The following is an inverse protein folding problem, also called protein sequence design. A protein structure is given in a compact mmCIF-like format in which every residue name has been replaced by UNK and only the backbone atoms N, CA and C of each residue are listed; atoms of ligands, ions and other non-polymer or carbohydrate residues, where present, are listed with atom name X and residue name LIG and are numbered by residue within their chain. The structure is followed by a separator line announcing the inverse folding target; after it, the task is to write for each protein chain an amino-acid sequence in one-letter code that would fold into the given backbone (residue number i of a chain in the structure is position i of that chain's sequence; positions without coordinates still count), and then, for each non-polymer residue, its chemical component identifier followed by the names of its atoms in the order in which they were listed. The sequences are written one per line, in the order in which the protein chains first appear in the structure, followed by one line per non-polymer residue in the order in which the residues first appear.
data_IF_087321525492
#
_entry.id   IF_087321525492
#
_cell.length_a   1.000
_cell.length_b   1.000
_cell.length_c   1.000
_cell.angle_alpha   90.00
_cell.angle_beta   90.00
_cell.angle_gamma   90.00
#
_symmetry.space_group_name_H-M   'P 1'
#
loop_
_entity.id
_entity.type
_entity.pdbx_description
1 polymer ?
#
# COMPACT_ATOMS: atom_id res chain seq x y z
N UNK A 1 4.96 14.47 -15.00
CA UNK A 1 4.40 13.42 -14.25
C UNK A 1 5.33 12.10 -14.66
N UNK A 2 6.20 11.78 -14.00
CA UNK A 2 7.39 10.58 -14.31
C UNK A 2 6.74 9.87 -14.38
N UNK A 3 5.76 9.11 -13.57
CA UNK A 3 5.14 8.23 -13.63
C UNK A 3 3.94 7.66 -14.72
N UNK A 4 3.08 8.65 -15.31
CA UNK A 4 2.39 8.83 -16.09
C UNK A 4 1.17 8.43 -15.88
N UNK A 5 0.77 8.60 -14.66
CA UNK A 5 -0.87 8.68 -13.86
C UNK A 5 -0.81 9.70 -13.29
N UNK A 6 -2.31 10.62 -13.60
CA UNK A 6 -2.78 11.96 -12.96
C UNK A 6 -3.30 11.50 -11.70
N UNK A 7 -3.09 12.55 -10.71
CA UNK A 7 -4.52 12.55 -9.73
C UNK A 7 -5.36 11.79 -10.26
N UNK A 8 -5.66 12.33 -11.07
CA UNK A 8 -7.53 12.20 -11.07
C UNK A 8 -7.35 10.32 -11.28
N UNK A 9 -6.41 9.75 -11.78
CA UNK A 9 -6.24 8.34 -12.52
C UNK A 9 -5.89 7.44 -11.14
N UNK A 10 -5.25 8.27 -9.97
CA UNK A 10 -4.61 7.50 -9.18
C UNK A 10 -6.32 7.28 -8.04
N UNK A 11 -6.77 8.50 -7.95
CA UNK A 11 -8.05 9.03 -7.09
C UNK A 11 -8.92 7.29 -7.87
N UNK A 12 -8.94 7.26 -9.29
CA UNK A 12 -10.47 6.40 -9.58
C UNK A 12 -9.81 4.82 -9.21
N UNK A 13 -8.67 4.43 -9.47
CA UNK A 13 -8.31 3.73 -9.33
C UNK A 13 -8.21 2.90 -7.78
N UNK A 14 -8.20 4.10 -6.93
CA UNK A 14 -8.10 4.12 -5.38
C UNK A 14 -9.22 3.72 -4.79
N UNK A 15 -10.53 4.16 -5.25
CA UNK A 15 -11.86 3.92 -5.23
C UNK A 15 -12.13 2.26 -5.18
N UNK A 16 -11.37 1.93 -5.89
CA UNK A 16 -11.48 0.18 -6.50
C UNK A 16 -10.53 -0.86 -5.66
N UNK A 17 -9.29 -0.07 -5.35
CA UNK A 17 -8.48 -0.71 -4.47
C UNK A 17 -8.76 -1.03 -2.99
N UNK A 18 -9.16 0.08 -2.89
CA UNK A 18 -9.47 0.52 -0.90
C UNK A 18 -10.46 -0.35 -1.06
N UNK A 19 -11.57 -1.22 -1.25
CA UNK A 19 -12.48 -1.63 -1.39
C UNK A 19 -11.73 -3.17 -1.59
N UNK A 20 -10.69 -3.55 -2.41
CA UNK A 20 -10.67 -4.59 -2.35
C UNK A 20 -9.28 -5.35 -1.60
N UNK A 21 -8.71 -4.61 -0.99
CA UNK A 21 -7.78 -4.74 0.40
C UNK A 21 -8.68 -4.75 1.66
N UNK A 22 -8.00 -5.93 1.95
CA UNK A 22 -9.10 -6.78 3.36
C UNK A 22 -8.29 -6.55 4.31
N UNK A 23 -8.25 -5.67 5.05
CA UNK A 23 -7.32 -5.17 5.99
C UNK A 23 -7.78 -5.16 7.60
N UNK A 24 -9.13 -4.67 7.42
CA UNK A 24 -10.09 -4.64 9.08
C UNK A 24 -9.59 -6.42 9.97
N UNK A 25 -9.70 -6.49 11.10
CA UNK A 25 -9.54 -7.26 12.09
C UNK A 25 -11.56 -7.95 12.24
N UNK A 26 -11.73 -7.94 11.04
CA UNK A 26 -13.08 -8.35 11.45
C UNK A 26 -13.33 -10.28 11.11
N UNK A 27 -14.13 -11.00 10.54
CA UNK A 27 -14.04 -11.91 11.13
C UNK A 27 -14.20 -12.41 9.21
N UNK A 28 -15.35 -11.42 8.61
CA UNK A 28 -15.51 -11.05 6.92
C UNK A 28 -14.38 -10.72 6.09
N UNK A 29 -13.34 -10.02 7.01
CA UNK A 29 -12.27 -9.52 6.53
C UNK A 29 -10.82 -10.39 6.30
N UNK A 30 -11.14 -11.48 7.21
CA UNK A 30 -10.42 -12.65 7.43
C UNK A 30 -10.60 -13.63 6.51
N UNK A 31 -11.91 -14.17 5.98
CA UNK A 31 -11.93 -14.42 5.22
C UNK A 31 -11.85 -14.05 3.49
N UNK A 32 -12.06 -12.97 3.38
CA UNK A 32 -11.43 -12.16 2.30
C UNK A 32 -10.00 -12.31 2.29
N UNK A 33 -9.15 -12.55 2.85
CA UNK A 33 -7.46 -12.48 3.07
C UNK A 33 -7.34 -14.00 2.97
N UNK A 34 -7.85 -14.98 3.38
CA UNK A 34 -7.61 -16.73 3.04
C UNK A 34 -8.12 -16.32 1.66
N UNK A 35 -8.88 -16.15 0.99
CA UNK A 35 -9.10 -16.12 -0.45
C UNK A 35 -8.50 -15.53 -1.41
N UNK A 36 -7.71 -14.38 -0.76
CA UNK A 36 -7.05 -13.46 -1.61
C UNK A 36 -5.76 -13.96 -1.43
N UNK A 37 -5.10 -14.45 -0.09
CA UNK A 37 -3.94 -15.44 -0.04
C UNK A 37 -3.79 -16.18 -0.88
N UNK A 38 -4.91 -17.61 -1.57
CA UNK A 38 -4.48 -18.35 -2.30
C UNK A 38 -4.58 -18.18 -3.97
N UNK A 39 -5.18 -16.88 -4.33
CA UNK A 39 -5.28 -16.43 -5.46
C UNK A 39 -3.45 -16.08 -5.50
N UNK A 40 -2.65 -15.29 -4.20
CA UNK A 40 -1.59 -15.13 -4.71
C UNK A 40 -0.33 -16.56 -4.70
N UNK A 41 -0.68 -17.41 -3.74
CA UNK A 41 0.11 -18.73 -3.69
C UNK A 41 -0.48 -19.61 -4.59
N UNK A 42 0.22 -19.41 -5.60
CA UNK A 42 -0.06 -20.14 -6.92
C UNK A 42 0.43 -21.61 -7.01
N UNK A 43 1.30 -21.82 -6.15
CA UNK A 43 2.28 -22.89 -6.07
C UNK A 43 1.41 -24.00 -4.94
N UNK A 44 0.89 -23.23 -4.05
CA UNK A 44 0.50 -23.86 -2.49
C UNK A 44 0.98 -24.42 -1.72
N UNK A 45 1.97 -23.27 -1.48
CA UNK A 45 2.92 -23.82 -0.62
C UNK A 45 2.82 -22.85 0.86
N UNK A 46 1.63 -22.51 1.27
CA UNK A 46 1.81 -21.83 2.15
C UNK A 46 1.84 -20.48 2.63
N UNK A 47 2.91 -20.07 1.93
CA UNK A 47 4.04 -19.14 1.95
C UNK A 47 3.88 -17.88 0.25
N UNK A 48 4.56 -16.95 0.56
CA UNK A 48 4.44 -16.39 -1.01
C UNK A 48 5.96 -15.74 -0.58
N UNK A 49 6.85 -16.31 -1.88
CA UNK A 49 7.56 -15.70 -2.44
C UNK A 49 7.75 -13.75 -2.79
N UNK A 50 8.75 -13.25 -3.39
CA UNK A 50 8.24 -11.83 -3.84
C UNK A 50 7.96 -11.46 -4.96
N UNK A 51 8.12 -12.93 -5.86
CA UNK A 51 7.38 -12.51 -7.45
C UNK A 51 6.31 -13.34 -7.33
N UNK A 52 5.96 -13.88 -6.42
CA UNK A 52 4.08 -14.34 -6.21
C UNK A 52 3.37 -13.20 -5.83
N UNK A 53 4.10 -12.34 -4.46
CA UNK A 53 3.30 -11.15 -3.99
C UNK A 53 3.57 -10.02 -5.24
N UNK A 54 4.57 -9.77 -6.13
CA UNK A 54 4.60 -8.78 -7.29
C UNK A 54 3.50 -9.42 -8.45
N UNK A 55 3.26 -10.50 -8.80
CA UNK A 55 2.67 -10.94 -9.50
C UNK A 55 0.87 -10.71 -8.82
N UNK A 56 0.94 -11.13 -8.03
CA UNK A 56 -0.97 -11.03 -7.14
C UNK A 56 -0.55 -9.54 -7.29
N UNK A 57 0.08 -8.60 -7.27
CA UNK A 57 -0.56 -7.32 -7.17
C UNK A 57 -0.55 -6.82 -8.23
N UNK A 58 0.20 -7.04 -9.42
CA UNK A 58 -0.62 -6.62 -10.36
C UNK A 58 -1.63 -7.69 -11.15
N UNK A 59 -1.47 -9.52 -11.19
CA UNK A 59 -2.83 -9.78 -11.29
C UNK A 59 -3.92 -9.69 -10.86
N UNK A 60 -4.32 -9.81 -9.70
CA UNK A 60 -5.15 -9.55 -9.00
C UNK A 60 -5.85 -8.36 -8.35
N UNK A 61 -5.04 -7.58 -7.28
CA UNK A 61 -4.77 -6.22 -6.98
C UNK A 61 -5.13 -5.15 -8.48
N UNK A 62 -4.33 -5.18 -9.32
CA UNK A 62 -4.71 -4.27 -10.35
C UNK A 62 -4.18 -3.19 -10.65
N UNK A 63 -2.46 -3.34 -9.28
CA UNK A 63 -1.77 -2.12 -8.70
C UNK A 63 -1.21 -1.13 -9.51
N UNK A 64 -1.30 -1.78 -10.97
CA UNK A 64 -1.04 -0.94 -11.97
C UNK A 64 -1.83 0.55 -12.68
N UNK A 65 -3.17 -0.27 -12.07
CA UNK A 65 -4.16 1.11 -12.51
C UNK A 65 -3.62 1.86 -11.84
N UNK A 66 -3.20 2.22 -10.71
CA UNK A 66 -2.87 3.73 -9.86
C UNK A 66 -1.13 3.78 -10.02
N UNK A 67 -0.14 3.04 -10.05
CA UNK A 67 1.60 3.70 -10.25
C UNK A 67 1.92 2.48 -11.04
N UNK A 68 2.86 3.06 -12.29
CA UNK A 68 3.32 2.36 -12.59
C UNK A 68 4.75 1.73 -12.20
N UNK A 69 5.21 2.27 -11.10
CA UNK A 69 5.94 1.43 -9.48
C UNK A 69 5.48 0.15 -9.11
N UNK A 70 5.10 -0.48 -9.58
CA UNK A 70 4.21 -1.55 -8.81
C UNK A 70 5.35 -2.36 -8.21
N UNK A 71 6.50 -2.20 -8.74
CA UNK A 71 7.62 -3.41 -8.24
C UNK A 71 7.79 -2.47 -6.91
N UNK A 72 8.15 -1.30 -6.83
CA UNK A 72 9.27 -0.54 -5.90
C UNK A 72 8.31 -0.45 -4.42
N UNK A 73 6.60 -0.23 -4.93
CA UNK A 73 5.65 -0.23 -3.62
C UNK A 73 5.60 -1.76 -3.18
N UNK A 74 5.36 -2.98 -4.01
CA UNK A 74 5.56 -4.04 -3.37
C UNK A 74 6.64 -4.54 -2.73
N UNK A 75 7.78 -3.96 -3.17
CA UNK A 75 9.27 -4.49 -2.83
C UNK A 75 9.65 -3.39 -0.90
N UNK A 76 9.00 -2.39 -1.10
CA UNK A 76 8.99 -1.64 -0.21
C UNK A 76 7.39 -2.39 0.94
N UNK A 77 6.77 -2.96 0.72
CA UNK A 77 5.42 -3.54 1.39
C UNK A 77 5.91 -4.88 2.21
N UNK A 78 6.27 -5.61 1.21
CA UNK A 78 6.97 -7.07 1.50
C UNK A 78 8.08 -6.79 2.88
N UNK A 79 9.03 -6.20 2.07
CA UNK A 79 10.07 -6.05 3.26
C UNK A 79 9.36 -5.06 4.72
N UNK A 80 8.85 -4.47 4.57
CA UNK A 80 8.15 -3.73 6.13
C UNK A 80 7.29 -4.79 6.71
N UNK A 81 6.12 -5.16 6.07
CA UNK A 81 5.43 -6.73 6.62
C UNK A 81 6.47 -7.52 7.49
N UNK A 82 7.35 -8.49 6.87
CA UNK A 82 8.71 -9.38 7.39
C UNK A 82 9.17 -8.56 8.36
N UNK A 83 10.09 -7.62 7.98
CA UNK A 83 10.39 -7.00 9.74
C UNK A 83 9.70 -6.71 10.74
N UNK A 84 8.48 -6.81 10.42
CA UNK A 84 7.33 -6.13 11.71
C UNK A 84 6.53 -7.67 12.25
N UNK A 85 6.57 -8.96 11.04
CA UNK A 85 6.13 -10.16 11.31
C UNK A 85 7.56 -10.88 12.66
N UNK A 86 8.90 -10.66 12.15
CA UNK A 86 9.89 -11.54 12.43
C UNK A 86 9.88 -10.58 14.27
N UNK A 87 9.73 -9.46 13.87
CA UNK A 87 9.71 -8.39 15.73
C UNK A 87 8.53 -8.80 16.62
N UNK A 88 7.84 -9.44 15.90
CA UNK A 88 6.03 -9.19 16.51
C UNK A 88 6.36 -11.08 17.61
N UNK A 89 6.75 -12.15 16.72
CA UNK A 89 6.38 -13.29 16.81
C UNK A 89 7.76 -14.26 16.85
N UNK A 90 8.95 -13.59 16.89
CA UNK A 90 10.28 -13.99 16.61
C UNK A 90 10.34 -15.43 15.51
N UNK A 91 9.54 -15.39 14.56
CA UNK A 91 8.83 -16.13 13.50
C UNK A 91 8.80 -15.68 12.52
N UNK A 92 8.73 -16.23 11.19
CA UNK A 92 8.73 -15.55 10.45
C UNK A 92 9.75 -16.21 9.09
N UNK A 93 9.82 -15.81 7.80
CA UNK A 93 10.93 -16.00 7.33
C UNK A 93 11.63 -14.38 6.55
N UNK A 94 12.95 -14.93 6.41
CA UNK A 94 13.22 -13.71 5.47
C UNK A 94 13.05 -13.26 4.36
N UNK A 95 12.63 -14.58 3.53
CA UNK A 95 12.19 -14.68 1.90
C UNK A 95 11.09 -14.65 1.70
N UNK A 96 10.19 -15.03 2.66
CA UNK A 96 8.88 -15.41 2.06
C UNK A 96 7.66 -14.24 2.86
N UNK A 97 6.44 -13.70 2.80
CA UNK A 97 5.79 -13.64 3.57
C UNK A 97 4.38 -15.19 3.79
N UNK A 98 4.36 -15.42 5.02
CA UNK A 98 3.22 -16.44 5.45
C UNK A 98 1.84 -15.36 5.89
N UNK A 99 0.89 -15.96 5.88
CA UNK A 99 -0.81 -15.24 6.54
C UNK A 99 -0.82 -14.16 7.21
N UNK A 100 0.34 -14.75 8.57
CA UNK A 100 0.33 -13.26 9.51
C UNK A 100 1.25 -11.90 8.93
N UNK A 101 2.17 -11.86 8.15
CA UNK A 101 2.47 -10.73 7.41
C UNK A 101 2.00 -10.63 6.12
N UNK A 102 1.21 -11.21 5.68
CA UNK A 102 -0.26 -10.99 4.45
C UNK A 102 -0.53 -9.79 4.62
N UNK A 103 -1.14 -10.20 5.84
CA UNK A 103 -2.43 -8.87 6.50
C UNK A 103 -1.45 -7.76 6.32
N UNK A 104 -0.11 -7.54 7.33
CA UNK A 104 0.79 -6.48 7.39
C UNK A 104 0.93 -5.84 6.16
N UNK A 105 1.39 -6.65 5.29
CA UNK A 105 1.96 -6.37 3.35
C UNK A 105 0.49 -5.23 2.68
N UNK A 106 -0.54 -5.62 3.36
CA UNK A 106 -1.89 -5.21 2.83
C UNK A 106 -2.40 -4.23 3.32
N UNK A 107 -1.75 -3.88 4.49
CA UNK A 107 -1.99 -2.98 5.67
C UNK A 107 -0.73 -1.71 5.07
N UNK A 108 0.48 -1.69 4.57
CA UNK A 108 1.43 -1.44 4.13
C UNK A 108 0.74 -0.39 2.70
N UNK A 109 0.42 -1.19 1.87
CA UNK A 109 0.01 -1.36 0.26
C UNK A 109 -1.13 -0.31 0.46
N UNK A 110 -2.65 -0.43 1.02
CA UNK A 110 -3.36 0.33 1.83
C UNK A 110 -2.75 1.85 2.01
N UNK A 111 -2.17 1.76 3.02
CA UNK A 111 -1.52 3.22 3.65
C UNK A 111 -0.27 4.30 2.70
N UNK A 112 0.20 3.47 1.87
CA UNK A 112 1.06 4.07 0.77
C UNK A 112 0.27 4.43 -0.13
N UNK A 113 -0.84 3.95 -0.76
CA UNK A 113 -2.23 4.89 -1.34
C UNK A 113 -3.16 5.72 -0.69
N UNK A 114 -3.31 5.28 -0.03
CA UNK A 114 -3.88 6.55 1.38
C UNK A 114 -3.26 7.84 0.78
N UNK A 115 -2.39 7.91 1.38
CA UNK A 115 -1.29 8.94 1.38
C UNK A 115 -0.57 9.42 0.48
N UNK A 116 -0.79 8.76 -0.75
CA UNK A 116 -0.29 9.09 -1.94
C UNK A 116 -1.74 9.85 -2.19
N UNK A 117 -2.48 9.73 -2.49
CA UNK A 117 -3.84 10.01 -2.55
C UNK A 117 -4.34 11.44 -2.18
N UNK A 118 -3.47 11.09 -0.43
CA UNK A 118 -4.05 12.45 0.33
C UNK A 118 -2.75 13.52 -0.43
N UNK A 119 -1.82 13.23 -0.44
CA UNK A 119 -0.54 14.05 -1.30
C UNK A 119 -0.67 14.66 -2.22
N UNK A 120 -1.83 13.89 -3.22
CA UNK A 120 -2.13 14.73 -4.45
C UNK A 120 -3.13 15.50 -4.13
N UNK A 121 -3.70 15.79 -3.27
CA UNK A 121 -4.41 17.23 -2.90
C UNK A 121 -3.82 18.13 -2.33
N UNK A 122 -2.45 18.24 -1.89
CA UNK A 122 -1.59 19.59 -1.81
C UNK A 122 -0.49 19.68 -2.83
N UNK A 123 0.00 18.29 -3.84
CA UNK A 123 0.99 18.54 -5.17
C UNK A 123 0.48 19.21 -6.20
N UNK A 124 0.33 21.10 -6.15
CA UNK A 124 -0.32 21.65 -7.26
C UNK A 124 0.42 21.25 -8.53
N UNK A 125 1.79 20.90 -8.63
CA UNK A 125 2.77 20.99 -9.67
C UNK A 125 2.47 19.54 -10.63
N UNK A 126 1.90 18.65 -10.07
CA UNK A 126 1.83 17.19 -10.69
C UNK A 126 2.74 16.82 -10.80
N UNK A 127 4.02 16.66 -10.04
CA UNK A 127 5.55 16.09 -9.95
C UNK A 127 5.93 15.25 -8.70
N UNK A 128 4.54 14.76 -8.12
CA UNK A 128 5.17 13.73 -6.78
C UNK A 128 5.47 14.08 -5.80
N UNK A 129 6.52 15.58 -5.48
CA UNK A 129 7.02 16.05 -4.92
C UNK A 129 5.74 17.32 -4.02
N UNK A 130 6.56 17.97 -2.56
CA UNK A 130 5.51 18.75 -2.62
C UNK A 130 6.91 19.85 -2.30
N UNK A 131 6.92 20.67 -2.49
CA UNK A 131 7.98 22.19 -2.15
C UNK A 131 7.29 23.09 -1.04
N UNK A 132 7.96 23.96 -0.60
CA UNK A 132 7.98 24.55 1.12
C UNK A 132 6.48 25.50 0.87
N UNK A 133 6.22 25.94 -0.38
CA UNK A 133 5.36 26.71 -0.86
C UNK A 133 4.04 26.03 -0.34
N UNK A 134 3.82 25.02 -1.38
CA UNK A 134 2.93 23.87 -1.50
C UNK A 134 2.53 23.15 0.21
N UNK A 135 3.49 23.07 1.17
CA UNK A 135 3.43 22.58 1.99
C UNK A 135 3.06 23.31 3.05
N UNK A 136 3.58 24.92 3.20
CA UNK A 136 2.92 25.75 4.03
C UNK A 136 1.33 26.37 3.61
N UNK A 137 1.02 26.21 2.70
CA UNK A 137 -0.58 26.44 1.84
C UNK A 137 -1.30 24.99 2.97
N UNK A 138 -0.40 24.28 2.58
CA UNK A 138 -1.34 22.33 3.12
C UNK A 138 -1.56 22.37 4.68
N UNK A 139 -0.78 23.33 5.21
CA UNK A 139 -0.85 23.15 7.17
C UNK A 139 -2.35 23.02 7.77
N UNK A 140 -3.00 23.43 7.30
CA UNK A 140 -4.51 23.55 7.77
C UNK A 140 -5.13 22.51 7.67
N UNK A 141 -4.29 22.12 5.98
CA UNK A 141 -5.26 20.57 6.00
C UNK A 141 -4.67 19.50 6.28
N UNK A 142 -3.06 19.24 6.31
CA UNK A 142 -2.35 18.38 6.96
C UNK A 142 -3.01 18.30 8.76
N UNK A 143 -2.88 20.25 9.04
CA UNK A 143 -3.85 19.57 10.59
C UNK A 143 -5.33 18.56 10.89
N UNK A 144 -6.38 19.33 9.80
CA UNK A 144 -7.04 18.51 9.79
C UNK A 144 -7.44 16.66 9.29
N UNK A 145 -6.03 16.17 9.12
CA UNK A 145 -6.00 14.66 9.25
C UNK A 145 -5.15 14.69 10.20
N UNK A 146 -4.52 15.56 11.06
CA UNK A 146 -4.43 14.79 12.12
C UNK A 146 -3.01 15.47 12.52
N UNK A 147 -2.41 15.97 11.59
CA UNK A 147 -0.39 16.25 12.03
C UNK A 147 -0.40 17.07 12.89
N UNK A 148 0.22 17.60 13.43
CA UNK A 148 0.58 18.91 14.20
C UNK A 148 1.78 19.28 13.61
N UNK A 149 1.47 20.74 13.53
CA UNK A 149 2.83 21.71 12.68
C UNK A 149 2.81 22.64 13.44
N UNK A 150 4.17 22.83 14.42
CA UNK A 150 4.35 23.68 14.80
C UNK A 150 5.41 24.80 14.50
N UNK A 151 6.22 24.55 13.39
CA UNK A 151 7.54 24.98 12.21
C UNK A 151 6.98 24.63 11.43
N UNK A 152 6.42 25.52 10.16
CA UNK A 152 5.56 25.31 8.78
C UNK A 152 6.82 25.22 8.02
#
# INVERSE_FOLDING_TARGET
NKDGKSATDRKVAWERIRQTIPREKTAEAKQRRIDLFKKFDKNDTGKLSYDEVYNGCIEVLKLDEFTSRVRDITKRAFNKAKDLGSKLENKGSEDFVEFLEFRLMLCYLYDYFELTVMFDEIDTSGNMLIDEKEFEKAVPKLEKWGAKIEDP
#
